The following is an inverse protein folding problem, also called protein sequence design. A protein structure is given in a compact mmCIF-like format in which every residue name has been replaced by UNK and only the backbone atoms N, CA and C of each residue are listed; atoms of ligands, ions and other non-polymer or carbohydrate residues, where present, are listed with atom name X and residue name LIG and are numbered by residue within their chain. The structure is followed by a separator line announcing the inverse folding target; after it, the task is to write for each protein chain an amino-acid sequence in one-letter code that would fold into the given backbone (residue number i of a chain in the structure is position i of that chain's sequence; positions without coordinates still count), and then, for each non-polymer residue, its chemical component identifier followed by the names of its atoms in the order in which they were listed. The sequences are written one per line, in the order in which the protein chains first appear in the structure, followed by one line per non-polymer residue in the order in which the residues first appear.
data_IF_259134704844
#
_entry.id   IF_259134704844
#
_cell.length_a   1.000
_cell.length_b   1.000
_cell.length_c   1.000
_cell.angle_alpha   90.00
_cell.angle_beta   90.00
_cell.angle_gamma   90.00
#
_symmetry.space_group_name_H-M   'P 1'
#
loop_
_entity.id
_entity.type
_entity.pdbx_description
1 polymer ?
#
# COMPACT_ATOMS: atom_id res chain seq x y z
N UNK A 1 54.27 -3.11 -10.29
CA UNK A 1 53.46 -2.06 -8.99
C UNK A 1 52.08 -1.52 -10.22
N UNK A 2 50.87 -2.15 -10.39
CA UNK A 2 49.84 -1.90 -10.60
C UNK A 2 49.19 -0.64 -10.69
N UNK A 3 48.75 0.47 -11.92
CA UNK A 3 48.43 1.57 -11.48
C UNK A 3 46.88 1.67 -10.72
N UNK A 4 46.53 2.77 -10.40
CA UNK A 4 46.18 3.33 -9.82
C UNK A 4 44.49 4.08 -10.64
N UNK A 5 43.36 3.10 -10.61
CA UNK A 5 42.15 3.82 -11.01
C UNK A 5 41.76 5.06 -10.35
N UNK A 6 41.87 5.99 -10.58
CA UNK A 6 40.93 7.12 -9.88
C UNK A 6 39.78 7.07 -10.35
N UNK A 7 38.50 6.66 -9.64
CA UNK A 7 37.19 6.88 -9.85
C UNK A 7 37.30 8.03 -9.24
N UNK A 8 36.88 9.22 -10.00
CA UNK A 8 36.18 10.11 -9.69
C UNK A 8 34.64 10.27 -9.51
N UNK A 9 33.96 9.51 -8.11
CA UNK A 9 32.41 9.80 -8.20
C UNK A 9 32.24 11.16 -8.20
N UNK A 10 31.41 11.75 -8.99
CA UNK A 10 30.81 12.86 -9.51
C UNK A 10 29.81 13.03 -9.03
N UNK A 11 29.41 14.04 -7.76
CA UNK A 11 28.40 14.27 -6.71
C UNK A 11 27.30 15.20 -7.85
N UNK A 12 26.39 14.35 -8.41
CA UNK A 12 25.24 15.23 -9.15
C UNK A 12 24.63 15.62 -8.36
N UNK A 13 24.61 17.03 -8.60
CA UNK A 13 23.45 17.92 -7.42
C UNK A 13 22.06 17.05 -7.77
N UNK A 14 21.42 16.77 -6.34
CA UNK A 14 19.70 16.57 -6.25
C UNK A 14 19.12 16.53 -7.94
N UNK A 15 18.16 15.00 -8.05
CA UNK A 15 17.82 15.59 -9.16
C UNK A 15 16.42 16.67 -9.30
N UNK A 16 16.26 17.51 -8.25
CA UNK A 16 15.12 18.08 -7.93
C UNK A 16 15.77 19.28 -8.79
N UNK A 17 16.57 19.72 -8.49
CA UNK A 17 17.48 20.81 -9.22
C UNK A 17 17.08 21.57 -10.80
N UNK A 18 16.73 20.36 -11.56
CA UNK A 18 16.59 20.39 -13.02
C UNK A 18 15.56 20.30 -13.32
N UNK A 19 14.48 19.85 -12.32
CA UNK A 19 13.02 19.59 -12.78
C UNK A 19 12.38 20.98 -13.29
N UNK A 20 11.45 21.04 -14.18
CA UNK A 20 10.50 21.83 -14.56
C UNK A 20 9.99 22.84 -13.57
N UNK A 21 9.95 24.23 -13.91
CA UNK A 21 9.73 24.94 -12.20
C UNK A 21 7.82 24.77 -11.87
N UNK A 22 7.34 24.70 -12.85
CA UNK A 22 5.95 24.31 -12.84
C UNK A 22 5.35 22.95 -11.93
N UNK A 23 6.70 21.73 -12.55
CA UNK A 23 7.02 20.78 -11.47
C UNK A 23 7.14 21.36 -10.10
N UNK A 24 8.32 21.31 -9.68
CA UNK A 24 9.08 22.03 -8.53
C UNK A 24 7.73 22.76 -7.97
N UNK A 25 6.94 23.50 -8.19
CA UNK A 25 6.06 24.46 -7.47
C UNK A 25 5.18 23.34 -7.49
N UNK A 26 4.73 22.11 -7.45
CA UNK A 26 3.90 21.43 -8.06
C UNK A 26 3.80 20.21 -6.84
N UNK A 27 5.52 20.08 -6.91
CA UNK A 27 5.50 19.29 -5.76
C UNK A 27 6.03 20.22 -4.01
N UNK A 28 6.26 21.94 -4.49
CA UNK A 28 6.06 22.28 -3.28
C UNK A 28 4.84 22.30 -2.51
N UNK A 29 3.84 22.72 -3.31
CA UNK A 29 2.53 22.43 -3.01
C UNK A 29 1.85 21.65 -2.34
N UNK A 30 2.01 20.08 -2.62
CA UNK A 30 1.68 18.94 -2.48
C UNK A 30 2.49 18.44 -1.04
N UNK A 31 3.69 18.90 -1.12
CA UNK A 31 4.67 18.64 0.41
C UNK A 31 5.10 19.33 0.93
N UNK A 32 4.62 20.66 0.73
CA UNK A 32 5.01 21.43 1.81
C UNK A 32 4.02 22.10 2.55
N UNK A 33 2.59 21.49 2.87
CA UNK A 33 1.67 21.39 3.69
C UNK A 33 1.86 20.26 4.22
N UNK A 34 2.36 19.04 3.91
CA UNK A 34 2.99 17.84 4.42
C UNK A 34 3.63 17.73 5.67
N UNK A 35 3.13 17.81 7.01
CA UNK A 35 3.71 17.96 8.21
C UNK A 35 3.57 16.32 8.61
N UNK A 36 4.47 15.20 8.79
CA UNK A 36 3.73 14.18 9.01
C UNK A 36 4.07 14.45 10.74
N UNK A 37 2.85 14.26 11.37
CA UNK A 37 2.79 14.15 12.30
C UNK A 37 3.08 12.88 13.09
N UNK A 38 4.23 12.82 14.41
CA UNK A 38 4.75 11.82 15.24
C UNK A 38 4.27 10.51 15.17
N UNK A 39 2.74 10.39 15.13
CA UNK A 39 2.12 9.38 15.59
C UNK A 39 0.99 8.91 14.94
N UNK A 40 1.10 8.02 13.50
CA UNK A 40 0.25 7.23 13.04
C UNK A 40 0.56 6.07 11.87
N UNK A 41 0.80 5.30 11.45
CA UNK A 41 0.85 4.09 10.46
C UNK A 41 1.21 5.17 9.39
N UNK A 42 2.40 4.90 8.78
CA UNK A 42 3.00 5.58 7.58
C UNK A 42 2.29 5.23 6.48
N UNK A 43 1.27 4.97 5.83
CA UNK A 43 0.60 4.35 4.65
C UNK A 43 -0.55 5.51 4.28
N UNK A 44 -1.38 5.26 5.37
CA UNK A 44 -2.55 6.29 4.95
C UNK A 44 -2.56 7.79 4.98
N UNK A 45 -1.75 8.06 5.38
CA UNK A 45 -1.62 9.42 5.90
C UNK A 45 -1.59 10.82 4.84
N UNK A 46 -0.46 9.90 3.59
CA UNK A 46 -0.08 10.15 2.42
C UNK A 46 -1.35 10.10 1.96
N UNK A 47 -1.74 8.71 1.39
CA UNK A 47 -3.24 8.60 0.21
C UNK A 47 -4.29 9.64 0.77
N UNK A 48 -4.64 9.55 2.83
CA UNK A 48 -5.37 10.92 2.53
C UNK A 48 -5.01 12.14 2.23
N UNK A 49 -4.03 12.36 2.71
CA UNK A 49 -3.59 13.84 2.73
C UNK A 49 -3.39 14.33 0.86
N UNK A 50 -2.86 13.08 -0.18
CA UNK A 50 -3.36 13.66 -1.58
C UNK A 50 -4.51 13.56 -2.13
N UNK A 51 -5.57 12.96 -1.34
CA UNK A 51 -6.82 13.13 -1.97
C UNK A 51 -7.58 14.62 -1.64
N UNK A 52 -7.04 15.19 -0.85
CA UNK A 52 -7.24 16.80 -0.20
C UNK A 52 -6.53 17.71 -1.17
N UNK A 53 -5.62 17.28 -2.29
CA UNK A 53 -4.92 18.07 -3.19
C UNK A 53 -5.74 17.91 -4.92
N UNK A 54 -5.47 18.99 -5.12
CA UNK A 54 -5.73 19.14 -7.09
C UNK A 54 -5.47 18.20 -8.26
N UNK A 55 -6.54 17.41 -8.46
CA UNK A 55 -5.96 16.07 -9.17
C UNK A 55 -4.94 16.79 -10.22
N UNK A 56 -5.14 17.61 -10.61
CA UNK A 56 -3.81 18.21 -11.75
C UNK A 56 -2.44 18.02 -11.02
N UNK A 57 -2.07 18.62 -9.39
CA UNK A 57 -1.27 18.81 -9.34
C UNK A 57 -0.53 17.62 -8.72
N UNK A 58 -1.90 16.15 -8.60
CA UNK A 58 -1.04 15.21 -8.34
C UNK A 58 -0.69 14.22 -9.57
N UNK A 59 -1.44 14.40 -10.60
CA UNK A 59 -1.26 14.18 -12.08
C UNK A 59 0.24 14.85 -12.40
N UNK A 60 0.51 15.76 -12.55
CA UNK A 60 1.87 16.26 -12.54
C UNK A 60 3.07 16.03 -11.48
N UNK A 61 2.71 15.55 -10.35
CA UNK A 61 3.86 14.75 -9.35
C UNK A 61 3.75 13.11 -9.93
N UNK A 62 2.75 12.60 -10.24
CA UNK A 62 2.92 11.44 -11.04
C UNK A 62 3.60 10.97 -12.28
N UNK A 63 3.49 12.20 -12.60
CA UNK A 63 4.30 12.66 -14.59
C UNK A 63 5.60 12.98 -14.07
N UNK A 64 6.14 13.82 -13.58
CA UNK A 64 7.12 14.21 -12.71
C UNK A 64 7.84 12.95 -12.73
N UNK A 65 7.49 11.79 -11.53
CA UNK A 65 7.94 10.86 -10.88
C UNK A 65 8.14 9.61 -11.68
N UNK A 66 7.61 9.81 -12.86
CA UNK A 66 7.53 8.93 -14.01
C UNK A 66 8.65 9.51 -15.03
N UNK A 67 8.75 10.14 -15.15
CA UNK A 67 9.29 10.71 -16.15
C UNK A 67 11.47 11.36 -15.99
N UNK A 68 11.38 10.89 -14.21
CA UNK A 68 12.42 10.48 -13.83
C UNK A 68 12.46 9.59 -14.44
N UNK A 69 13.61 9.46 -15.58
CA UNK A 69 14.18 8.55 -15.89
C UNK A 69 15.53 7.83 -15.02
N UNK A 70 15.37 7.25 -13.67
CA UNK A 70 16.03 6.91 -12.69
C UNK A 70 16.73 5.37 -14.01
N UNK A 71 17.72 5.98 -14.14
CA UNK A 71 18.70 5.10 -15.18
C UNK A 71 18.35 3.96 -14.60
N UNK A 72 18.00 3.04 -15.21
CA UNK A 72 18.00 1.53 -14.55
C UNK A 72 19.48 1.18 -14.54
N UNK A 73 19.99 1.05 -13.36
CA UNK A 73 21.40 0.28 -13.44
C UNK A 73 21.49 -1.06 -13.99
N UNK A 74 22.95 -0.40 -14.39
CA UNK A 74 22.93 -2.37 -15.16
C UNK A 74 23.52 -2.64 -14.12
N UNK A 75 22.85 -4.34 -13.85
CA UNK A 75 22.46 -4.91 -12.75
C UNK A 75 23.82 -5.77 -12.69
N UNK A 76 24.12 -6.37 -13.83
CA UNK A 76 25.05 -6.93 -14.63
C UNK A 76 26.64 -6.28 -14.32
N UNK A 77 26.80 -5.36 -14.61
CA UNK A 77 28.19 -4.70 -14.29
C UNK A 77 28.06 -3.86 -13.10
N UNK A 78 27.62 -4.11 -11.94
CA UNK A 78 27.70 -3.66 -10.90
C UNK A 78 28.33 -4.57 -9.68
N UNK A 79 29.26 -4.18 -9.18
CA UNK A 79 30.36 -5.50 -8.63
C UNK A 79 30.05 -5.74 -7.07
N UNK A 80 28.71 -6.96 -7.06
CA UNK A 80 28.06 -7.26 -6.10
C UNK A 80 29.52 -7.56 -4.94
N UNK A 81 30.65 -8.22 -5.18
CA UNK A 81 31.56 -8.66 -3.97
C UNK A 81 32.23 -7.86 -3.35
N UNK A 82 32.24 -6.07 -3.30
CA UNK A 82 32.80 -5.29 -2.66
C UNK A 82 31.56 -4.56 -2.11
N UNK A 83 30.23 -5.42 -2.00
CA UNK A 83 28.86 -4.42 -1.52
C UNK A 83 29.33 -4.79 0.18
N UNK A 84 29.13 -3.54 0.91
CA UNK A 84 29.73 -3.57 2.52
C UNK A 84 28.34 -4.09 3.33
N UNK A 85 28.70 -5.18 3.81
CA UNK A 85 27.66 -5.98 4.49
C UNK A 85 27.06 -4.86 6.38
N UNK A 86 26.27 -5.33 6.35
CA UNK A 86 25.54 -4.83 7.87
C UNK A 86 25.93 -5.74 8.40
N UNK A 87 26.32 -5.17 9.71
CA UNK A 87 26.00 -6.16 10.72
C UNK A 87 24.76 -6.02 11.24
N UNK A 88 24.51 -7.04 11.95
CA UNK A 88 23.36 -7.62 12.66
C UNK A 88 21.65 -6.61 12.05
N UNK A 89 21.97 -6.90 10.67
CA UNK A 89 20.52 -6.49 10.23
C UNK A 89 20.31 -7.80 9.42
N UNK A 90 18.91 -7.82 9.06
CA UNK A 90 18.20 -8.63 8.58
C UNK A 90 16.92 -8.07 7.35
N UNK A 91 17.05 -8.99 6.10
CA UNK A 91 16.11 -8.46 5.02
C UNK A 91 15.09 -9.73 5.31
N UNK A 92 13.79 -9.20 4.60
CA UNK A 92 12.72 -10.38 4.23
C UNK A 92 12.84 -10.18 2.64
N UNK A 93 12.88 -11.21 2.06
CA UNK A 93 12.34 -11.33 0.84
C UNK A 93 11.02 -11.83 0.76
N UNK A 94 9.73 -10.76 0.25
CA UNK A 94 8.34 -12.00 -0.33
C UNK A 94 7.82 -11.30 -0.77
N UNK A 95 6.61 -12.46 -1.15
CA UNK A 95 5.51 -12.40 -2.46
C UNK A 95 4.37 -12.16 -1.49
N UNK A 96 3.78 -10.87 -1.91
CA UNK A 96 2.75 -10.28 -1.30
C UNK A 96 1.21 -10.28 -2.44
N UNK A 97 0.42 -11.26 -2.38
CA UNK A 97 -1.23 -11.19 -2.90
C UNK A 97 -1.10 -9.38 -3.80
N UNK A 98 -1.54 -8.80 -5.14
CA UNK A 98 -1.52 -8.02 -5.21
C UNK A 98 -3.00 -8.20 -5.88
N UNK A 99 -3.76 -8.82 -6.42
CA UNK A 99 -5.08 -8.61 -6.61
C UNK A 99 -5.00 -9.71 -7.74
N UNK A 100 -6.05 -8.86 -9.07
CA UNK A 100 -5.93 -10.10 -10.00
C UNK A 100 -6.06 -9.57 -11.28
N UNK A 101 -5.48 -10.01 -12.35
CA UNK A 101 -5.75 -10.06 -13.72
C UNK A 101 -6.47 -10.37 -14.58
N UNK A 102 -7.82 -10.13 -15.33
CA UNK A 102 -8.89 -10.71 -15.87
C UNK A 102 -7.95 -10.96 -17.46
N UNK A 103 -8.48 -12.11 -18.07
CA UNK A 103 -8.16 -12.21 -19.90
C UNK A 103 -7.90 -11.24 -20.19
N UNK A 104 -8.29 -9.76 -20.20
CA UNK A 104 -8.40 -8.54 -20.96
C UNK A 104 -7.44 -7.62 -20.56
N UNK A 105 -6.63 -8.16 -19.46
CA UNK A 105 -5.33 -7.74 -18.70
C UNK A 105 -5.69 -6.73 -17.66
N UNK A 106 -7.35 -6.30 -17.06
CA UNK A 106 -7.56 -5.31 -16.30
C UNK A 106 -7.00 -5.93 -15.04
N UNK A 107 -6.60 -5.22 -14.09
CA UNK A 107 -6.68 -5.51 -12.72
C UNK A 107 -7.96 -5.14 -11.88
N UNK A 108 -8.42 -6.03 -11.12
CA UNK A 108 -9.46 -6.83 -10.07
C UNK A 108 -8.97 -6.99 -8.68
N UNK A 109 -9.56 -6.16 -7.80
CA UNK A 109 -8.98 -6.73 -6.77
C UNK A 109 -9.65 -8.32 -6.49
N UNK A 110 -10.92 -8.55 -6.90
CA UNK A 110 -12.33 -9.54 -6.48
C UNK A 110 -11.75 -11.06 -7.66
N UNK A 111 -11.72 -11.75 -7.28
CA UNK A 111 -11.46 -12.95 -7.67
C UNK A 111 -12.74 -13.46 -8.83
N UNK A 112 -12.38 -13.27 -10.53
CA UNK A 112 -13.40 -13.21 -11.07
C UNK A 112 -13.15 -14.94 -12.36
N UNK A 113 -13.92 -15.61 -12.14
CA UNK A 113 -13.41 -17.15 -12.75
C UNK A 113 -12.56 -16.60 -14.37
N UNK A 114 -11.40 -17.32 -13.98
CA UNK A 114 -10.49 -16.95 -15.17
C UNK A 114 -9.66 -15.48 -15.24
N UNK A 115 -9.64 -15.00 -14.08
CA UNK A 115 -8.56 -13.97 -13.87
C UNK A 115 -7.27 -14.80 -13.14
N UNK A 116 -6.18 -14.66 -13.49
CA UNK A 116 -4.84 -14.89 -13.26
C UNK A 116 -4.66 -14.31 -11.26
N UNK A 117 -3.80 -14.82 -10.39
CA UNK A 117 -3.44 -13.66 -9.48
C UNK A 117 -2.24 -12.82 -9.65
N UNK A 118 -2.55 -12.17 -9.37
CA UNK A 118 -1.29 -10.53 -9.52
C UNK A 118 -0.36 -10.76 -7.46
N UNK A 119 0.99 -10.81 -8.33
CA UNK A 119 1.69 -10.52 -7.00
C UNK A 119 2.42 -9.74 -7.03
N UNK A 120 2.95 -8.90 -5.93
CA UNK A 120 4.38 -7.70 -5.74
C UNK A 120 5.03 -8.68 -5.00
N UNK A 121 6.42 -8.71 -5.78
CA UNK A 121 7.46 -8.87 -5.01
C UNK A 121 8.18 -7.95 -3.89
N UNK A 122 8.29 -7.95 -2.65
CA UNK A 122 8.75 -6.93 -2.20
C UNK A 122 10.38 -7.48 -1.15
N UNK A 123 11.19 -6.59 -1.04
CA UNK A 123 12.53 -6.97 -0.03
C UNK A 123 12.12 -5.78 1.01
N UNK A 124 12.21 -5.80 2.17
CA UNK A 124 12.33 -4.75 3.27
C UNK A 124 13.44 -5.59 4.56
N UNK A 125 14.13 -4.24 5.19
CA UNK A 125 14.77 -4.39 5.82
C UNK A 125 14.30 -4.63 7.64
N UNK A 126 14.72 -4.81 8.64
CA UNK A 126 14.66 -5.04 9.93
C UNK A 126 13.97 -3.78 10.52
N UNK A 127 13.88 -2.65 9.87
CA UNK A 127 13.13 -1.57 10.16
C UNK A 127 11.44 -1.51 9.54
N UNK A 128 11.16 -2.53 8.76
CA UNK A 128 10.31 -2.74 7.59
C UNK A 128 10.39 -1.59 6.62
N UNK A 129 11.64 -0.55 6.11
CA UNK A 129 11.77 -0.23 5.43
C UNK A 129 12.09 -0.66 3.98
N UNK A 130 10.73 -0.52 2.93
CA UNK A 130 10.82 -1.04 1.56
C UNK A 130 12.69 -0.43 0.58
N UNK A 131 12.99 -1.62 0.46
CA UNK A 131 14.48 -1.64 -0.46
C UNK A 131 14.18 -1.66 -1.90
N UNK A 132 12.78 -2.54 -2.14
CA UNK A 132 12.40 -2.84 -3.84
C UNK A 132 10.90 -3.36 -3.35
N UNK A 133 10.40 -2.66 -4.51
CA UNK A 133 8.49 -3.22 -4.65
C UNK A 133 8.79 -3.06 -5.93
N UNK A 134 8.14 -4.30 -6.65
CA UNK A 134 8.68 -4.66 -7.65
C UNK A 134 7.70 -5.67 -8.48
N UNK A 135 6.22 -5.40 -9.31
CA UNK A 135 5.10 -6.02 -9.92
C UNK A 135 6.08 -6.71 -11.37
N UNK A 136 5.74 -8.37 -11.27
CA UNK A 136 6.14 -8.97 -12.73
C UNK A 136 5.58 -8.70 -13.60
N UNK A 137 5.79 -8.21 -14.83
CA UNK A 137 5.70 -8.55 -16.23
C UNK A 137 4.39 -9.07 -16.30
N UNK A 138 4.37 -10.19 -16.02
CA UNK A 138 3.19 -11.27 -16.47
C UNK A 138 2.39 -11.16 -14.99
N UNK A 139 0.72 -11.94 -15.09
CA UNK A 139 0.03 -12.08 -13.75
C UNK A 139 0.56 -13.95 -13.59
N UNK A 140 0.71 -14.39 -12.51
CA UNK A 140 0.73 -15.54 -11.94
C UNK A 140 2.14 -15.71 -11.69
N UNK A 141 2.84 -16.58 -10.97
CA UNK A 141 3.85 -17.00 -10.38
C UNK A 141 5.35 -16.11 -10.91
N UNK A 142 5.89 -15.41 -10.65
CA UNK A 142 7.18 -14.58 -11.13
C UNK A 142 8.14 -16.09 -11.89
N UNK A 143 8.52 -14.95 -12.79
CA UNK A 143 9.73 -16.27 -13.08
C UNK A 143 11.14 -16.04 -11.78
N UNK A 144 12.14 -16.74 -12.01
CA UNK A 144 13.07 -17.04 -11.15
C UNK A 144 13.94 -15.73 -11.39
N UNK A 145 14.16 -15.48 -13.02
CA UNK A 145 15.04 -14.73 -13.44
C UNK A 145 14.44 -13.43 -12.72
N UNK A 146 13.13 -12.80 -12.79
CA UNK A 146 12.36 -11.52 -12.08
C UNK A 146 12.55 -11.45 -10.81
N UNK A 147 12.85 -12.53 -9.98
CA UNK A 147 12.97 -12.25 -7.98
C UNK A 147 14.56 -11.99 -8.13
N UNK A 148 15.40 -12.66 -9.04
CA UNK A 148 16.84 -12.37 -8.93
C UNK A 148 16.98 -10.84 -9.05
N UNK A 149 16.77 -10.97 -10.37
CA UNK A 149 17.18 -8.82 -10.36
C UNK A 149 16.31 -8.42 -10.10
N UNK A 150 15.24 -8.05 -9.12
CA UNK A 150 14.48 -7.61 -8.09
C UNK A 150 15.25 -8.04 -7.16
N UNK A 151 15.90 -8.52 -6.48
CA UNK A 151 16.69 -8.83 -5.18
C UNK A 151 18.31 -8.34 -6.07
N UNK A 152 18.68 -8.28 -6.69
CA UNK A 152 20.26 -7.65 -7.80
C UNK A 152 19.93 -5.84 -7.15
N UNK A 153 18.62 -5.57 -7.44
CA UNK A 153 17.86 -3.84 -7.76
C UNK A 153 17.70 -3.84 -5.63
N UNK A 154 17.67 -4.72 -5.16
CA UNK A 154 17.51 -4.61 -3.71
C UNK A 154 18.40 -4.04 -3.11
N UNK A 155 19.86 -4.94 -3.42
CA UNK A 155 21.50 -3.94 -3.29
C UNK A 155 21.88 -2.86 -4.07
N UNK A 156 21.77 -3.08 -5.42
CA UNK A 156 22.66 -1.94 -6.21
C UNK A 156 21.49 -0.58 -6.21
N UNK A 157 20.19 -0.57 -6.48
CA UNK A 157 19.58 0.74 -6.20
C UNK A 157 18.46 0.53 -5.17
N UNK A 158 18.43 0.59 -4.07
CA UNK A 158 17.84 0.58 -3.45
C UNK A 158 16.92 1.73 -3.61
N UNK A 159 15.39 1.43 -2.91
CA UNK A 159 14.70 2.71 -2.71
C UNK A 159 14.84 3.88 -2.02
N UNK A 160 14.84 5.08 -2.22
CA UNK A 160 15.72 6.31 -1.77
C UNK A 160 14.83 6.37 -0.14
N UNK A 161 15.40 6.40 1.21
CA UNK A 161 16.50 6.75 0.99
C UNK A 161 18.00 5.92 1.36
N UNK A 162 17.42 5.00 1.33
CA UNK A 162 18.36 3.43 1.75
C UNK A 162 19.75 4.10 0.73
N UNK A 163 20.84 3.34 1.28
CA UNK A 163 22.08 2.88 0.22
C UNK A 163 22.38 1.65 0.46
N UNK A 164 23.26 1.66 -0.70
CA UNK A 164 23.47 0.08 -1.20
C UNK A 164 24.55 -0.77 0.09
N UNK A 165 24.13 -1.85 0.05
CA UNK A 165 24.27 -2.70 1.30
C UNK A 165 23.71 -4.09 1.01
N UNK A 166 24.35 -4.76 2.14
CA UNK A 166 23.89 -6.04 1.60
C UNK A 166 23.90 -6.53 3.70
N UNK A 167 22.83 -7.54 4.06
CA UNK A 167 22.03 -7.44 5.12
C UNK A 167 23.24 -8.32 5.91
N UNK A 168 23.66 -9.07 7.12
CA UNK A 168 23.91 -10.33 7.41
C UNK A 168 23.37 -11.37 6.99
N UNK A 169 21.90 -10.88 6.97
CA UNK A 169 20.95 -11.99 6.96
C UNK A 169 19.83 -12.42 6.18
N UNK A 170 19.79 -12.92 5.10
CA UNK A 170 18.50 -13.08 3.98
C UNK A 170 17.62 -14.12 4.38
N UNK A 171 16.40 -13.73 5.03
CA UNK A 171 15.35 -14.51 5.08
C UNK A 171 14.11 -14.52 3.60
N UNK A 172 14.48 -15.42 3.27
CA UNK A 172 13.26 -15.88 1.54
C UNK A 172 11.91 -16.64 2.06
N UNK A 173 11.15 -15.92 1.68
CA UNK A 173 10.02 -16.25 2.51
C UNK A 173 9.59 -18.09 1.65
N UNK A 174 9.05 -18.96 2.58
CA UNK A 174 9.17 -20.31 2.10
C UNK A 174 8.28 -20.72 0.96
N UNK A 175 7.12 -19.29 0.16
CA UNK A 175 6.23 -19.71 -0.95
C UNK A 175 7.62 -19.66 -2.69
N UNK A 176 8.75 -18.55 -2.08
CA UNK A 176 9.57 -18.32 -3.49
C UNK A 176 10.55 -19.82 -3.44
N UNK A 177 10.30 -21.06 -2.36
CA UNK A 177 10.93 -21.92 -2.46
C UNK A 177 11.50 -22.47 -3.79
N UNK A 178 10.28 -22.55 -4.84
CA UNK A 178 10.99 -22.55 -6.06
C UNK A 178 11.60 -22.46 -7.04
N UNK A 179 12.03 -20.79 -6.61
CA UNK A 179 13.09 -20.70 -7.39
C UNK A 179 14.30 -20.57 -6.79
N UNK A 180 15.07 -21.38 -5.73
CA UNK A 180 16.32 -20.97 -4.52
C UNK A 180 17.23 -22.20 -5.37
N UNK A 181 16.83 -22.72 -6.36
CA UNK A 181 18.19 -23.71 -7.06
C UNK A 181 18.47 -22.62 -7.92
N UNK A 182 17.37 -21.90 -8.41
CA UNK A 182 18.03 -20.76 -9.46
C UNK A 182 18.73 -19.68 -8.87
N UNK A 183 18.63 -19.16 -7.91
CA UNK A 183 18.68 -18.25 -6.72
C UNK A 183 20.64 -18.14 -6.26
N UNK A 184 20.34 -19.41 -5.68
CA UNK A 184 21.50 -20.27 -5.04
C UNK A 184 22.93 -19.46 -5.40
N UNK A 185 23.05 -20.06 -6.63
CA UNK A 185 24.41 -19.84 -6.81
C UNK A 185 24.86 -18.28 -7.23
N UNK A 186 24.35 -17.33 -7.03
CA UNK A 186 24.23 -15.70 -7.07
C UNK A 186 24.13 -15.40 -5.68
N UNK A 187 23.39 -16.13 -4.64
CA UNK A 187 23.38 -15.84 -3.48
C UNK A 187 24.63 -16.53 -2.44
N UNK A 188 25.19 -17.63 -2.69
CA UNK A 188 26.92 -17.76 -2.45
C UNK A 188 27.55 -17.09 -2.47
N UNK A 189 27.78 -16.27 -4.14
CA UNK A 189 29.25 -15.46 -4.61
C UNK A 189 28.80 -14.40 -3.95
N UNK A 190 28.16 -14.06 -3.07
CA UNK A 190 28.11 -12.91 -1.90
C UNK A 190 28.94 -12.67 -0.96
N UNK A 191 29.50 -11.10 -0.27
CA UNK A 191 30.79 -10.99 0.58
C UNK A 191 30.47 -11.43 2.09
N UNK A 192 31.46 -12.49 2.55
CA UNK A 192 30.60 -12.78 3.81
C UNK A 192 30.91 -10.99 4.85
N UNK A 193 29.90 -10.92 5.90
CA UNK A 193 29.24 -12.36 6.48
C UNK A 193 27.81 -12.15 6.47
N UNK A 194 27.37 -12.32 4.92
CA UNK A 194 26.20 -12.67 4.29
C UNK A 194 25.92 -13.90 4.20
N UNK A 195 24.72 -13.82 5.39
CA UNK A 195 23.37 -15.53 4.87
C UNK A 195 22.61 -15.42 4.48
N UNK A 196 21.89 -16.91 4.26
CA UNK A 196 20.97 -16.64 3.87
C UNK A 196 20.09 -17.86 4.17
N UNK A 197 18.76 -17.79 4.31
CA UNK A 197 17.92 -19.13 3.98
C UNK A 197 16.37 -19.10 3.59
N UNK A 198 16.07 -19.72 3.89
CA UNK A 198 14.85 -20.08 3.65
C UNK A 198 13.90 -20.03 5.13
N UNK A 199 12.27 -19.33 5.26
CA UNK A 199 11.47 -18.81 6.38
C UNK A 199 11.10 -20.43 6.78
N UNK A 200 11.23 -20.71 8.11
CA UNK A 200 10.83 -22.26 8.37
C UNK A 200 9.20 -22.21 8.38
N UNK A 201 8.55 -23.20 8.43
CA UNK A 201 7.00 -23.28 8.14
C UNK A 201 6.91 -22.82 9.71
N UNK A 202 7.00 -22.85 10.87
CA UNK A 202 6.57 -22.00 12.07
C UNK A 202 6.57 -20.69 11.88
N UNK A 203 8.00 -20.23 11.33
CA UNK A 203 7.75 -18.68 10.47
C UNK A 203 6.48 -18.22 9.96
N UNK A 204 6.53 -19.21 8.61
CA UNK A 204 5.53 -18.52 7.89
C UNK A 204 3.81 -18.59 8.32
N UNK A 205 3.77 -19.74 9.30
CA UNK A 205 2.61 -19.69 9.96
C UNK A 205 2.47 -19.16 10.64
N UNK A 206 3.30 -17.98 11.91
CA UNK A 206 3.30 -17.70 12.67
C UNK A 206 2.95 -15.81 12.27
N UNK A 207 3.49 -16.03 11.21
CA UNK A 207 3.06 -14.14 10.08
C UNK A 207 1.44 -14.68 9.60
N UNK A 208 1.60 -15.63 8.90
CA UNK A 208 -0.01 -16.00 8.93
C UNK A 208 -1.10 -15.53 9.97
N UNK A 209 -0.64 -16.36 11.29
CA UNK A 209 -1.90 -16.37 12.31
C UNK A 209 -1.42 -14.34 12.56
N UNK A 210 -0.57 -13.85 12.60
CA UNK A 210 -0.19 -12.53 13.25
C UNK A 210 -1.14 -11.38 12.53
N UNK A 211 -1.25 -11.99 10.79
CA UNK A 211 -1.98 -10.97 10.21
C UNK A 211 -3.15 -11.34 10.00
N UNK A 212 -3.99 -12.60 10.66
CA UNK A 212 -5.26 -13.28 10.99
C UNK A 212 -5.90 -12.24 12.12
N UNK A 213 -4.74 -12.38 13.03
CA UNK A 213 -5.25 -11.59 14.61
C UNK A 213 -5.27 -10.18 14.25
N UNK A 214 -4.68 -9.90 13.45
CA UNK A 214 -4.58 -7.89 13.54
C UNK A 214 -5.44 -7.83 11.95
N UNK A 215 -5.88 -8.62 11.56
CA UNK A 215 -7.63 -8.63 10.89
C UNK A 215 -8.91 -8.59 11.16
N UNK A 216 -8.66 -9.61 12.46
CA UNK A 216 -9.45 -9.43 13.59
C UNK A 216 -10.04 -8.30 14.17
N UNK A 217 -8.73 -7.73 14.39
CA UNK A 217 -8.84 -6.61 15.46
C UNK A 217 -9.13 -5.33 14.83
N UNK A 218 -8.68 -5.37 13.75
CA UNK A 218 -9.16 -4.25 12.68
C UNK A 218 -10.97 -4.02 12.18
N UNK A 219 -11.37 -5.30 11.63
CA UNK A 219 -13.08 -5.53 11.85
C UNK A 219 -13.66 -4.94 13.22
N UNK A 220 -13.70 -5.52 14.06
CA UNK A 220 -13.68 -5.27 15.32
C UNK A 220 -13.30 -3.91 15.62
N UNK A 221 -12.25 -2.96 15.89
CA UNK A 221 -12.38 -1.13 15.99
C UNK A 221 -12.90 -0.70 14.86
N UNK A 222 -12.96 -0.86 13.20
CA UNK A 222 -13.56 -0.11 12.63
C UNK A 222 -15.10 -0.28 12.96
N UNK A 223 -15.60 -1.87 13.17
CA UNK A 223 -17.10 -1.62 13.76
C UNK A 223 -17.40 -0.62 14.82
N UNK A 224 -16.22 -0.98 15.73
CA UNK A 224 -16.86 0.18 17.42
C UNK A 224 -16.50 1.47 17.10
N UNK A 225 -16.03 1.74 15.97
CA UNK A 225 -15.80 3.04 15.45
C UNK A 225 -17.23 3.84 14.54
N UNK A 226 -17.03 3.01 13.61
CA UNK A 226 -18.70 3.20 13.13
C UNK A 226 -19.67 3.53 13.50
N UNK A 227 -20.55 2.85 14.76
CA UNK A 227 -21.51 2.25 15.69
C UNK A 227 -21.00 3.78 16.57
N UNK A 228 -19.69 4.27 16.93
CA UNK A 228 -19.57 5.45 17.50
C UNK A 228 -20.32 6.69 16.68
N UNK A 229 -19.22 6.71 15.66
CA UNK A 229 -20.06 7.88 14.53
C UNK A 229 -21.22 8.01 13.86
N UNK A 230 -22.07 6.46 14.00
CA UNK A 230 -23.35 6.54 13.52
C UNK A 230 -24.18 7.17 14.76
N UNK A 231 -23.39 7.01 15.68
CA UNK A 231 -24.58 7.67 17.27
C UNK A 231 -24.53 9.09 17.30
N UNK A 232 -23.35 9.49 17.09
CA UNK A 232 -22.90 10.90 16.86
C UNK A 232 -23.20 11.74 15.85
N UNK A 233 -23.57 10.98 14.81
CA UNK A 233 -24.39 11.54 13.33
C UNK A 233 -25.89 11.60 13.73
N UNK A 234 -26.62 10.60 14.78
CA UNK A 234 -27.29 10.59 14.94
C UNK A 234 -27.92 11.96 15.90
N UNK A 235 -26.86 12.27 17.01
CA UNK A 235 -27.24 13.19 18.01
C UNK A 235 -27.09 14.75 16.77
N UNK A 236 -26.26 14.46 15.94
CA UNK A 236 -26.46 16.13 15.03
C UNK A 236 -27.89 16.16 14.13
N UNK A 237 -28.23 15.30 13.96
CA UNK A 237 -29.97 15.00 13.49
C UNK A 237 -30.22 15.48 14.06
N UNK A 238 -30.60 15.27 15.57
CA UNK A 238 -31.91 15.45 16.68
C UNK A 238 -31.32 17.41 16.99
N UNK A 239 -30.29 17.54 16.82
CA UNK A 239 -29.84 18.98 16.63
C UNK A 239 -30.00 20.13 15.81
N UNK A 240 -30.78 19.50 14.86
CA UNK A 240 -30.96 20.03 13.18
C UNK A 240 -29.27 20.36 12.85
N UNK A 241 -28.16 19.84 13.00
CA UNK A 241 -26.71 20.10 12.43
C UNK A 241 -26.72 18.79 11.33
N UNK A 242 -27.24 19.69 9.94
CA UNK A 242 -26.82 18.84 8.81
C UNK A 242 -24.98 18.46 8.78
N UNK A 243 -24.82 19.40 8.33
CA UNK A 243 -23.27 19.58 7.94
C UNK A 243 -22.28 18.38 9.06
N UNK A 244 -22.68 18.14 9.95
CA UNK A 244 -22.14 17.32 11.48
C UNK A 244 -22.35 16.31 11.24
N UNK A 245 -24.08 15.68 11.02
CA UNK A 245 -24.72 14.59 10.85
C UNK A 245 -24.09 13.84 9.31
N UNK A 246 -23.85 14.68 8.45
CA UNK A 246 -23.59 14.19 6.79
C UNK A 246 -21.93 13.54 7.51
N UNK A 247 -21.22 14.58 7.73
CA UNK A 247 -19.62 13.95 8.38
C UNK A 247 -19.65 12.89 8.81
N UNK A 248 -20.06 12.79 9.65
CA UNK A 248 -20.30 11.86 10.71
C UNK A 248 -20.82 10.27 10.29
N UNK A 249 -21.84 10.17 9.68
CA UNK A 249 -22.19 9.07 8.96
C UNK A 249 -21.07 9.05 7.83
N UNK A 250 -20.52 9.66 6.80
CA UNK A 250 -19.69 9.49 5.86
C UNK A 250 -18.45 9.02 6.73
N UNK A 251 -17.73 9.20 8.03
CA UNK A 251 -16.78 8.38 8.70
C UNK A 251 -16.69 6.87 8.91
N UNK A 252 -18.39 7.25 9.70
CA UNK A 252 -19.19 6.06 9.91
C UNK A 252 -18.95 4.70 8.88
N UNK A 253 -19.14 5.24 7.13
CA UNK A 253 -19.66 4.61 5.96
C UNK A 253 -17.98 3.75 6.23
N UNK A 254 -16.89 4.51 5.93
CA UNK A 254 -15.61 4.39 5.70
C UNK A 254 -15.07 3.30 6.55
N UNK A 255 -14.95 3.69 7.89
CA UNK A 255 -14.61 2.77 8.63
C UNK A 255 -15.13 1.79 8.56
N UNK A 256 -16.64 1.52 7.89
CA UNK A 256 -17.58 0.04 8.06
C UNK A 256 -16.49 -0.56 6.41
N UNK A 257 -15.91 0.25 5.37
CA UNK A 257 -15.86 -0.18 4.24
C UNK A 257 -14.04 -0.78 4.58
N UNK A 258 -13.21 -0.01 4.95
CA UNK A 258 -12.03 -0.70 5.81
C UNK A 258 -12.37 -1.86 6.53
N UNK A 259 -13.31 -2.27 7.75
CA UNK A 259 -13.47 -3.28 8.20
C UNK A 259 -13.79 -4.35 6.93
N UNK A 260 -14.29 -4.20 6.35
CA UNK A 260 -15.33 -5.06 5.10
C UNK A 260 -13.80 -5.59 4.23
N UNK A 261 -12.71 -4.67 4.09
CA UNK A 261 -11.37 -5.22 3.65
C UNK A 261 -10.66 -6.07 4.47
N UNK A 262 -10.73 -6.29 5.57
CA UNK A 262 -9.70 -6.71 6.62
C UNK A 262 -10.11 -8.46 6.20
N UNK A 263 -11.39 -8.98 5.22
CA UNK A 263 -11.65 -9.83 5.78
C UNK A 263 -12.24 -10.97 6.59
N UNK A 264 -13.59 -9.91 7.15
CA UNK A 264 -14.25 -10.34 8.29
C UNK A 264 -14.96 -11.53 7.86
N UNK A 265 -15.42 -12.39 8.99
CA UNK A 265 -16.37 -13.81 9.21
C UNK A 265 -17.42 -13.35 8.38
N UNK A 266 -18.36 -14.15 7.83
CA UNK A 266 -19.58 -14.60 7.23
C UNK A 266 -20.65 -13.02 8.18
N UNK A 267 -21.19 -13.85 9.46
CA UNK A 267 -21.24 -12.82 10.20
C UNK A 267 -21.28 -11.44 10.78
N UNK A 268 -20.01 -11.39 10.48
CA UNK A 268 -19.33 -9.82 10.21
C UNK A 268 -19.80 -8.85 9.36
N UNK A 269 -19.48 -9.91 8.09
CA UNK A 269 -20.09 -8.98 6.87
C UNK A 269 -20.77 -8.71 7.39
N UNK A 270 -21.96 -9.75 7.01
CA UNK A 270 -23.83 -9.56 7.50
C UNK A 270 -23.65 -8.40 8.39
N UNK A 271 -23.04 -8.04 9.62
CA UNK A 271 -23.50 -6.91 10.11
C UNK A 271 -22.83 -5.59 9.52
N UNK A 272 -21.84 -5.57 9.31
CA UNK A 272 -20.88 -4.48 8.38
C UNK A 272 -22.13 -4.71 7.01
N UNK A 273 -22.45 -5.32 6.25
CA UNK A 273 -23.40 -4.69 5.42
C UNK A 273 -24.98 -3.91 5.83
N UNK A 274 -25.58 -4.63 6.92
CA UNK A 274 -26.86 -4.18 7.62
C UNK A 274 -26.00 -2.49 8.17
N UNK A 275 -25.29 -2.57 9.18
CA UNK A 275 -24.94 -0.84 9.78
C UNK A 275 -24.52 -0.03 8.49
N UNK A 276 -23.84 -0.14 6.93
CA UNK A 276 -23.50 0.49 6.23
C UNK A 276 -24.97 0.81 5.60
N UNK A 277 -25.52 0.02 5.09
CA UNK A 277 -27.11 0.30 4.61
C UNK A 277 -27.50 1.14 5.48
N UNK A 278 -27.69 1.26 6.78
CA UNK A 278 -28.33 2.04 7.71
C UNK A 278 -27.53 3.60 8.09
N UNK A 279 -26.38 3.64 8.04
CA UNK A 279 -25.90 4.90 7.49
C UNK A 279 -25.86 6.10 6.56
N UNK A 280 -26.10 4.72 5.23
CA UNK A 280 -26.48 5.44 4.52
C UNK A 280 -27.58 6.16 4.22
N UNK A 281 -28.84 5.46 4.61
CA UNK A 281 -29.77 6.21 4.76
C UNK A 281 -30.65 7.28 5.87
N UNK A 282 -29.23 7.11 6.84
CA UNK A 282 -29.51 8.11 7.73
C UNK A 282 -28.96 9.56 7.11
N UNK A 283 -27.81 9.08 6.54
CA UNK A 283 -27.15 10.58 5.83
C UNK A 283 -28.08 10.70 4.72
N UNK A 284 -28.95 10.29 4.02
CA UNK A 284 -29.91 10.13 3.06
C UNK A 284 -30.91 11.30 4.11
N UNK A 285 -31.37 11.01 5.05
CA UNK A 285 -32.59 11.82 5.79
C UNK A 285 -31.47 13.11 6.23
N UNK A 286 -30.06 13.38 6.34
CA UNK A 286 -29.56 14.27 6.84
C UNK A 286 -29.75 14.95 5.58
N UNK A 287 -29.34 14.58 4.65
CA UNK A 287 -29.24 16.03 3.43
C UNK A 287 -30.91 16.41 3.16
N UNK A 288 -32.13 15.21 3.15
CA UNK A 288 -33.17 15.85 2.98
C UNK A 288 -33.64 17.20 4.29
N UNK A 289 -32.91 17.30 5.21
CA UNK A 289 -33.03 18.36 6.64
C UNK A 289 -33.56 19.65 5.41
N UNK A 290 -34.44 20.11 6.02
CA UNK A 290 -34.68 21.59 5.34
C UNK A 290 -34.02 22.72 6.28
N UNK A 291 -33.56 23.95 5.12
CA UNK A 291 -32.64 25.04 5.15
C UNK A 291 -31.58 24.79 4.22
N UNK A 292 -30.78 25.61 4.17
CA UNK A 292 -29.30 26.26 3.33
C UNK A 292 -28.44 24.59 3.09
N UNK A 293 -28.81 24.07 2.24
CA UNK A 293 -27.82 22.81 1.84
C UNK A 293 -28.53 21.61 1.63
N UNK A 294 -29.99 21.72 1.67
CA UNK A 294 -30.69 20.55 1.50
C UNK A 294 -30.17 19.81 -0.04
N UNK A 295 -30.16 18.55 -0.15
CA UNK A 295 -29.78 18.32 -1.44
C UNK A 295 -30.38 16.30 -1.36
N UNK A 296 -31.52 16.99 -2.19
CA UNK A 296 -32.40 15.43 -2.57
C UNK A 296 -32.06 14.68 -3.64
N UNK A 297 -30.73 15.07 -4.72
CA UNK A 297 -30.07 14.41 -4.95
C UNK A 297 -29.01 13.54 -4.78
N UNK A 298 -28.18 14.07 -3.84
CA UNK A 298 -27.43 13.55 -2.93
C UNK A 298 -28.05 12.36 -2.13
N UNK A 299 -28.93 12.58 -1.00
CA UNK A 299 -30.38 11.61 -0.58
C UNK A 299 -30.27 10.59 -1.60
N UNK A 300 -31.11 10.86 -2.43
CA UNK A 300 -31.40 9.49 -3.57
C UNK A 300 -30.41 8.53 -3.82
N UNK A 301 -29.02 9.36 -4.03
CA UNK A 301 -27.57 8.78 -4.08
C UNK A 301 -26.98 7.70 -3.23
N UNK A 302 -27.87 8.11 -1.88
CA UNK A 302 -26.94 7.62 -0.81
C UNK A 302 -28.36 6.28 -0.12
N UNK A 303 -30.12 6.58 -0.50
CA UNK A 303 -30.97 5.50 -0.91
C UNK A 303 -30.54 4.57 -1.51
N UNK A 304 -30.32 4.89 -2.86
CA UNK A 304 -29.88 3.52 -4.28
C UNK A 304 -28.41 3.26 -3.16
N UNK A 305 -27.80 3.43 -2.24
CA UNK A 305 -26.54 2.30 -1.95
C UNK A 305 -27.00 1.76 -0.54
N UNK A 306 -27.94 2.62 0.04
CA UNK A 306 -28.37 1.65 0.99
C UNK A 306 -29.29 0.20 0.99
N UNK A 307 -30.26 0.47 -0.09
CA UNK A 307 -30.72 -0.77 -0.99
C UNK A 307 -30.30 -1.63 -1.80
N UNK A 308 -28.81 -1.20 -2.09
CA UNK A 308 -27.69 -2.26 -2.77
C UNK A 308 -26.91 -2.75 -1.48
N UNK A 309 -26.80 -2.26 -0.20
CA UNK A 309 -26.16 -3.28 0.50
C UNK A 309 -27.20 -3.70 0.67
N UNK A 310 -28.48 -4.09 1.40
CA UNK A 310 -29.57 -4.50 2.31
C UNK A 310 -30.84 -4.33 1.23
N UNK A 311 -30.96 -4.95 0.10
CA UNK A 311 -31.98 -5.01 -0.23
C UNK A 311 -33.65 -4.64 0.60
N UNK A 312 -33.55 -5.70 1.40
CA UNK A 312 -34.95 -5.76 2.60
C UNK A 312 -35.13 -4.50 3.63
N UNK A 313 -33.81 -3.25 3.54
CA UNK A 313 -33.60 -2.16 4.32
C UNK A 313 -35.07 -1.11 3.99
N UNK A 314 -36.39 -1.56 4.48
CA UNK A 314 -37.45 -0.28 4.17
C UNK A 314 -37.52 0.89 4.72
N UNK A 315 -36.36 1.63 4.75
CA UNK A 315 -36.46 2.60 5.12
C UNK A 315 -35.28 3.74 3.83
N UNK A 316 -34.85 2.76 3.09
CA UNK A 316 -34.00 3.57 2.04
C UNK A 316 -35.10 4.26 1.20
#
# INVERSE_FOLDING_TARGET
MPPRLSSKQRTKDPPVADMPEDTKAAIQKILGDYSPRANASGGSDIARHLADKDPADIEKLMAALSSMDIPEPDLDMFDYSTVPVKNKSFWVMQLTPDGFVTKDGQFVQQYTPGCQPNFQLIVYDERSSFRVSATPPQPGMPSSAFILTSFKRAIACPLPPLRQSLPSQLIIALKLSPHIDTLRPFLNSLPAPFEWRLETPEEAQEVAEGVCDRNKEGVLTGLFTAESEKTLGNQAVARKDRLKAVRHYTEAIECLQDARAQSPTEDELKKIKSLVSVCYANRAAAWLMEGTGQDPKKALEDAECAVRFDETYGKA
#
